data_IF_970330610684
#
_entry.id   IF_970330610684
#
_cell.length_a   1.000
_cell.length_b   1.000
_cell.length_c   1.000
_cell.angle_alpha   90.00
_cell.angle_beta   90.00
_cell.angle_gamma   90.00
#
_symmetry.space_group_name_H-M   'P 1'
#
loop_
_entity.id
_entity.type
_entity.pdbx_description
1 polymer ?
#
# COMPACT_ATOMS: atom_id res chain seq x y z
N UNK A 1 -23.27 21.24 -12.27
CA UNK A 1 -21.91 21.16 -13.23
C UNK A 1 -22.62 20.33 -14.28
N UNK A 2 -22.26 20.60 -15.54
CA UNK A 2 -22.70 19.79 -16.68
C UNK A 2 -21.88 18.25 -16.92
N UNK A 3 -22.51 17.33 -17.46
CA UNK A 3 -21.48 16.18 -17.64
C UNK A 3 -20.30 16.47 -18.16
N UNK A 4 -20.43 17.14 -18.80
CA UNK A 4 -19.02 17.20 -20.01
C UNK A 4 -17.89 18.05 -18.62
N UNK A 5 -18.16 18.71 -17.86
CA UNK A 5 -17.56 19.20 -16.52
C UNK A 5 -17.37 18.52 -15.61
N UNK A 6 -18.42 17.34 -15.47
CA UNK A 6 -17.93 16.18 -14.39
C UNK A 6 -17.06 15.32 -15.25
N UNK A 7 -17.17 14.87 -16.17
CA UNK A 7 -16.05 13.47 -16.99
C UNK A 7 -14.76 14.63 -17.24
N UNK A 8 -14.50 15.86 -17.23
CA UNK A 8 -12.97 16.40 -17.12
C UNK A 8 -12.85 16.64 -15.53
N UNK A 9 -13.07 16.80 -14.88
CA UNK A 9 -13.30 16.74 -13.36
C UNK A 9 -12.70 15.47 -12.87
N UNK A 10 -13.36 13.92 -13.79
CA UNK A 10 -12.72 12.74 -13.47
C UNK A 10 -11.75 12.22 -14.06
N UNK A 11 -11.20 12.77 -14.88
CA UNK A 11 -10.30 12.34 -15.64
C UNK A 11 -8.59 13.25 -14.65
N UNK A 12 -9.52 14.21 -14.28
CA UNK A 12 -8.14 15.15 -13.58
C UNK A 12 -8.00 14.13 -12.43
N UNK A 13 -9.21 13.66 -11.68
CA UNK A 13 -9.13 12.79 -10.68
C UNK A 13 -8.24 11.44 -11.05
N UNK A 14 -8.63 10.97 -11.94
CA UNK A 14 -7.93 9.67 -12.63
C UNK A 14 -6.43 9.42 -12.66
N UNK A 15 -5.82 10.44 -13.33
CA UNK A 15 -4.35 11.36 -13.23
C UNK A 15 -4.18 11.17 -11.94
N UNK A 16 -4.38 12.00 -10.63
CA UNK A 16 -4.32 12.21 -9.28
C UNK A 16 -3.77 10.36 -8.59
N UNK A 17 -5.14 9.85 -8.85
CA UNK A 17 -4.90 8.63 -8.37
C UNK A 17 -4.13 7.80 -9.34
N UNK A 18 -4.16 7.73 -10.25
CA UNK A 18 -2.69 6.59 -11.12
C UNK A 18 -1.86 6.91 -11.02
N UNK A 19 -1.19 7.87 -10.49
CA UNK A 19 0.16 8.63 -10.42
C UNK A 19 0.59 8.75 -8.98
N UNK A 20 -0.55 8.32 -8.01
CA UNK A 20 -0.48 8.84 -6.67
C UNK A 20 0.00 9.89 -6.11
N UNK A 21 -0.45 11.10 -6.83
CA UNK A 21 0.22 12.53 -7.20
C UNK A 21 -0.26 13.37 -6.55
N UNK A 22 -0.74 13.47 -5.40
CA UNK A 22 -1.20 15.04 -4.83
C UNK A 22 -0.71 16.28 -5.52
N UNK A 23 0.28 16.52 -5.66
CA UNK A 23 0.58 17.77 -6.66
C UNK A 23 -0.34 17.83 -7.98
N UNK A 24 -1.12 16.90 -8.53
CA UNK A 24 -1.81 16.98 -9.44
C UNK A 24 -3.38 17.40 -9.04
N UNK A 25 -3.55 17.29 -8.00
CA UNK A 25 -5.20 18.06 -7.38
C UNK A 25 -5.07 19.38 -7.90
N UNK A 26 -5.53 19.80 -8.53
CA UNK A 26 -5.65 20.95 -9.27
C UNK A 26 -7.26 22.06 -8.26
N UNK A 27 -7.78 23.12 -8.85
CA UNK A 27 -8.09 24.20 -7.67
C UNK A 27 -9.40 23.72 -7.71
N UNK A 28 -9.99 23.12 -8.93
CA UNK A 28 -11.26 22.57 -9.28
C UNK A 28 -11.72 21.24 -8.76
N UNK A 29 -10.80 20.33 -8.76
CA UNK A 29 -10.49 19.10 -8.11
C UNK A 29 -10.39 19.20 -6.44
N UNK A 30 -9.55 19.98 -5.89
CA UNK A 30 -9.45 20.61 -4.97
C UNK A 30 -10.92 20.63 -3.91
N UNK A 31 -11.82 22.09 -4.78
CA UNK A 31 -12.78 22.63 -4.08
C UNK A 31 -13.65 21.49 -4.45
N UNK A 32 -14.20 20.47 -5.32
CA UNK A 32 -15.10 19.79 -5.08
C UNK A 32 -14.64 18.30 -4.03
N UNK A 33 -13.08 17.75 -4.07
CA UNK A 33 -13.27 17.67 -2.93
C UNK A 33 -13.42 17.83 -1.70
N UNK A 34 -13.14 18.91 -0.96
CA UNK A 34 -13.32 19.30 -0.05
C UNK A 34 -15.05 19.78 0.27
N UNK A 35 -15.86 20.16 -0.53
CA UNK A 35 -16.99 21.18 -0.62
C UNK A 35 -17.91 19.90 -0.44
N UNK A 36 -17.75 18.57 -1.75
CA UNK A 36 -18.71 17.86 -2.26
C UNK A 36 -18.24 16.25 -1.95
N UNK A 37 -17.18 15.91 -1.36
CA UNK A 37 -16.78 14.51 -1.04
C UNK A 37 -15.99 14.53 0.68
N UNK A 38 -16.56 15.66 0.99
CA UNK A 38 -15.87 15.57 2.50
C UNK A 38 -14.56 15.42 3.00
N UNK A 39 -13.98 15.88 2.46
CA UNK A 39 -12.15 16.12 2.64
C UNK A 39 -12.16 17.33 3.30
N UNK A 40 -11.39 17.40 4.34
CA UNK A 40 -10.78 18.69 4.98
C UNK A 40 -10.41 19.35 4.36
N UNK A 41 -10.38 20.63 3.69
CA UNK A 41 -9.56 21.52 2.99
C UNK A 41 -8.25 21.72 3.58
N UNK A 42 -7.76 21.81 4.71
CA UNK A 42 -6.57 22.25 5.07
C UNK A 42 -6.08 23.29 5.31
N UNK A 43 -7.07 24.37 5.04
CA UNK A 43 -6.70 26.03 4.91
C UNK A 43 -6.51 26.35 3.43
N UNK A 44 -5.53 25.69 2.61
CA UNK A 44 -5.49 26.03 1.16
C UNK A 44 -5.33 24.69 0.59
N UNK A 45 -5.10 24.92 -0.98
CA UNK A 45 -5.00 23.97 -1.85
C UNK A 45 -3.30 23.54 -1.65
N UNK A 46 -2.07 24.03 -1.08
CA UNK A 46 -1.15 23.89 -0.57
C UNK A 46 -0.94 23.36 0.43
N UNK A 47 -1.97 23.78 1.56
CA UNK A 47 -1.95 22.82 2.22
C UNK A 47 -2.54 20.97 2.45
N UNK A 48 -3.28 21.55 1.69
CA UNK A 48 -4.06 20.02 1.00
C UNK A 48 -3.27 18.94 0.26
N UNK A 49 -2.44 19.43 -0.96
CA UNK A 49 -1.51 18.74 -1.62
C UNK A 49 -0.34 18.01 -0.51
N UNK A 50 0.18 18.94 0.68
CA UNK A 50 1.05 18.41 1.55
C UNK A 50 0.95 17.91 2.06
N UNK A 51 -0.78 17.72 3.00
CA UNK A 51 -1.05 16.50 3.82
C UNK A 51 -1.55 15.37 3.07
N UNK A 52 -1.74 14.96 1.52
CA UNK A 52 -2.18 13.77 1.13
C UNK A 52 -0.45 13.58 -0.07
N UNK A 53 0.36 13.69 0.81
CA UNK A 53 1.60 13.81 -0.66
C UNK A 53 2.43 12.17 0.39
N UNK A 54 3.33 11.40 -0.45
CA UNK A 54 4.01 10.26 -0.05
C UNK A 54 2.99 9.39 0.79
N UNK A 55 3.58 9.22 1.75
CA UNK A 55 2.22 8.19 2.38
C UNK A 55 1.18 8.69 3.37
N UNK A 56 1.15 10.30 3.23
CA UNK A 56 -0.22 11.00 3.64
C UNK A 56 -1.33 10.93 2.28
N UNK A 57 -0.97 10.16 1.11
CA UNK A 57 -2.24 9.81 -0.08
C UNK A 57 -2.23 7.88 0.17
N UNK A 58 -1.86 7.50 1.08
CA UNK A 58 -3.06 6.40 1.76
C UNK A 58 -4.26 6.65 2.74
N UNK A 59 -4.18 7.44 3.43
CA UNK A 59 -5.19 8.47 4.16
C UNK A 59 -6.05 8.76 3.13
N UNK A 60 -5.88 9.65 1.93
CA UNK A 60 -6.56 9.90 0.88
C UNK A 60 -7.03 8.96 0.15
N UNK A 61 -6.67 7.60 -0.14
CA UNK A 61 -7.57 6.66 -0.39
C UNK A 61 -8.75 5.56 0.58
N UNK A 62 -7.55 5.91 1.84
CA UNK A 62 -8.97 5.28 3.27
C UNK A 62 -10.01 5.73 3.10
N UNK A 63 -10.04 7.69 3.11
CA UNK A 63 -11.41 8.23 3.16
C UNK A 63 -12.34 8.09 2.55
N UNK A 64 -12.53 7.45 0.88
CA UNK A 64 -13.29 7.06 0.25
C UNK A 64 -13.85 5.73 0.38
N UNK A 65 -13.38 4.31 1.18
CA UNK A 65 -13.30 3.06 1.95
C UNK A 65 -14.38 3.59 3.22
N UNK A 66 -13.84 4.70 4.30
CA UNK A 66 -14.38 4.79 5.30
C UNK A 66 -15.63 5.43 5.31
N UNK A 67 -15.99 6.01 3.75
CA UNK A 67 -17.21 7.36 4.49
C UNK A 67 -18.39 6.75 2.98
N UNK A 68 -18.98 5.99 3.24
CA UNK A 68 -19.87 4.81 1.91
C UNK A 68 -21.47 5.87 2.09
N UNK A 69 -21.31 7.00 2.35
CA UNK A 69 -22.14 8.38 2.21
C UNK A 69 -21.90 9.38 1.45
N UNK A 70 -20.64 8.84 0.62
CA UNK A 70 -20.54 10.11 -0.20
C UNK A 70 -21.58 10.02 -1.60
N UNK A 71 -21.91 8.57 -1.86
CA UNK A 71 -23.06 8.74 -2.41
C UNK A 71 -24.69 9.06 -2.79
N UNK A 72 -24.55 9.94 -1.70
CA UNK A 72 -26.08 10.75 -1.20
C UNK A 72 -25.65 11.80 -2.01
N UNK A 73 -26.78 13.03 -1.80
CA UNK A 73 -27.24 13.77 -2.11
C UNK A 73 -26.95 14.23 -4.21
N UNK A 74 -26.85 15.83 -4.34
CA UNK A 74 -27.29 16.10 -5.71
C UNK A 74 -25.63 16.10 -6.24
N UNK A 75 -24.38 15.42 -5.72
CA UNK A 75 -22.94 15.13 -6.28
C UNK A 75 -22.55 13.38 -6.02
N UNK A 76 -23.89 12.79 -5.81
CA UNK A 76 -24.22 11.71 -4.93
C UNK A 76 -23.21 10.52 -6.09
N UNK A 77 -23.53 10.79 -7.24
CA UNK A 77 -23.55 9.56 -8.35
C UNK A 77 -22.10 9.83 -8.58
N UNK A 78 -21.78 11.58 -9.26
CA UNK A 78 -20.57 11.40 -9.23
C UNK A 78 -19.54 11.21 -8.44
N UNK A 79 -19.68 11.45 -7.10
CA UNK A 79 -18.91 11.23 -6.34
C UNK A 79 -18.81 9.22 -5.51
N UNK A 80 -19.66 8.75 -6.31
CA UNK A 80 -19.97 7.33 -5.97
C UNK A 80 -18.92 6.81 -7.49
N UNK A 81 -18.85 7.44 -8.25
CA UNK A 81 -18.05 6.99 -9.50
C UNK A 81 -16.52 7.25 -9.08
N UNK A 82 -15.76 8.21 -8.14
CA UNK A 82 -14.79 8.98 -7.79
C UNK A 82 -14.45 7.54 -6.69
N UNK A 83 -15.48 7.14 -5.81
CA UNK A 83 -15.03 6.39 -5.14
C UNK A 83 -14.81 4.69 -5.38
N UNK A 84 -15.69 4.35 -6.49
CA UNK A 84 -15.50 3.30 -7.09
C UNK A 84 -14.26 2.74 -7.53
N UNK A 85 -13.16 4.03 -8.18
CA UNK A 85 -12.51 3.94 -8.90
C UNK A 85 -11.61 4.52 -7.77
N UNK A 86 -11.70 5.08 -6.75
CA UNK A 86 -10.53 4.72 -6.12
C UNK A 86 -10.52 3.06 -5.34
N UNK A 87 -11.81 2.49 -4.63
CA UNK A 87 -11.50 1.10 -4.21
C UNK A 87 -11.01 0.32 -5.35
N UNK A 88 -11.24 0.19 -6.09
CA UNK A 88 -10.78 -0.84 -7.64
C UNK A 88 -9.26 -0.52 -7.65
N UNK A 89 -8.52 0.72 -7.24
CA UNK A 89 -6.98 0.70 -7.20
C UNK A 89 -6.42 0.46 -6.32
N UNK A 90 -7.60 0.21 -4.74
CA UNK A 90 -7.11 0.57 -3.86
C UNK A 90 -5.69 -0.44 -2.81
N UNK A 91 -5.91 -1.48 -3.47
CA UNK A 91 -4.61 -2.87 -3.16
C UNK A 91 -3.78 -2.33 -4.05
N UNK A 92 -3.60 -1.99 -5.22
CA UNK A 92 -2.47 -1.92 -5.88
C UNK A 92 -1.87 -0.95 -5.53
N UNK A 93 -2.63 0.67 -5.57
CA UNK A 93 -1.78 1.91 -4.36
C UNK A 93 -0.94 1.39 -3.07
N UNK A 94 -2.12 0.41 -1.87
CA UNK A 94 -0.96 0.01 -1.26
C UNK A 94 0.23 -1.01 -1.41
N UNK A 95 -0.12 -1.50 -2.58
CA UNK A 95 1.29 -2.66 -2.35
C UNK A 95 2.37 -1.46 -3.22
N UNK A 96 2.22 -0.71 -3.92
CA UNK A 96 3.29 0.40 -4.24
C UNK A 96 3.64 0.83 -3.56
N UNK A 97 2.87 0.82 -2.10
CA UNK A 97 3.74 2.41 -1.10
C UNK A 97 3.79 1.14 0.02
N UNK A 98 3.66 -0.01 0.10
CA UNK A 98 4.20 -1.02 0.68
C UNK A 98 5.85 -1.19 0.69
N UNK A 99 5.60 -1.87 -1.01
CA UNK A 99 7.28 -1.73 -1.92
C UNK A 99 7.95 -1.15 -1.86
N UNK A 100 7.56 0.44 -1.92
CA UNK A 100 8.45 1.85 -2.00
C UNK A 100 9.14 1.58 -0.13
N UNK A 101 8.21 1.21 0.78
CA UNK A 101 8.94 1.25 2.21
C UNK A 101 9.95 0.40 2.65
N UNK A 102 9.86 -0.68 2.23
CA UNK A 102 10.63 -2.34 2.03
C UNK A 102 11.83 -1.43 1.27
N UNK A 103 11.89 -1.23 0.07
CA UNK A 103 13.22 -0.68 -0.67
C UNK A 103 13.31 0.42 0.33
N UNK A 104 13.03 1.36 0.79
CA UNK A 104 13.45 2.41 1.62
C UNK A 104 14.29 1.67 2.92
N UNK A 105 13.63 0.66 3.76
CA UNK A 105 14.05 0.12 4.94
C UNK A 105 15.69 -0.77 4.17
N UNK A 106 15.73 -1.34 3.36
CA UNK A 106 16.44 -2.12 3.02
C UNK A 106 17.60 -1.36 2.60
N UNK A 107 17.51 0.02 1.87
CA UNK A 107 18.61 0.84 1.67
C UNK A 107 19.39 1.51 2.60
N UNK A 108 18.36 1.67 4.07
CA UNK A 108 18.96 1.97 5.36
C UNK A 108 19.82 0.80 5.36
N UNK A 109 19.43 0.18 6.20
CA UNK A 109 20.01 -1.26 6.56
C UNK A 109 21.31 -1.77 5.70
N UNK A 110 21.46 -1.70 4.19
CA UNK A 110 22.56 -1.70 3.07
C UNK A 110 23.47 -0.31 3.69
N UNK A 111 22.95 0.68 4.32
CA UNK A 111 24.10 1.87 4.04
C UNK A 111 24.58 1.74 5.75
N UNK A 112 23.82 1.04 6.54
CA UNK A 112 24.26 0.89 8.20
C UNK A 112 25.51 -0.02 8.02
N UNK A 113 25.02 -1.34 7.35
CA UNK A 113 25.69 -2.73 7.07
C UNK A 113 27.38 -2.13 6.56
N UNK A 114 27.16 -1.20 5.41
CA UNK A 114 28.11 -0.95 4.84
C UNK A 114 29.39 0.25 5.63
N UNK A 115 28.61 1.34 6.83
CA UNK A 115 29.18 2.07 7.76
C UNK A 115 29.85 1.08 8.77
N UNK A 116 29.78 -0.19 9.02
CA UNK A 116 29.87 -1.01 9.90
C UNK A 116 30.98 -2.34 8.95
N UNK A 117 31.07 -2.17 8.19
CA UNK A 117 31.94 -3.06 7.34
C UNK A 117 30.79 -4.75 7.40
N UNK A 118 29.80 -4.76 7.22
CA UNK A 118 29.01 -5.79 7.29
C UNK A 118 28.19 -5.54 6.44
N UNK A 119 27.75 -7.19 5.39
CA UNK A 119 26.83 -7.38 4.51
C UNK A 119 25.73 -7.30 5.09
N UNK A 120 24.66 -7.18 4.40
CA UNK A 120 22.84 -7.25 4.54
C UNK A 120 22.61 -8.36 3.37
N UNK A 121 22.22 -9.83 3.88
CA UNK A 121 21.64 -10.70 3.07
C UNK A 121 19.85 -10.82 3.02
N UNK A 122 19.47 -10.42 2.29
CA UNK A 122 18.00 -10.19 2.69
C UNK A 122 17.29 -11.94 2.94
N UNK A 123 16.62 -12.15 4.26
CA UNK A 123 16.49 -13.18 4.66
C UNK A 123 14.94 -13.42 4.05
N UNK A 124 15.27 -14.54 2.82
CA UNK A 124 13.71 -15.02 2.03
C UNK A 124 14.40 -15.72 0.74
N UNK A 125 15.23 -15.18 -0.12
CA UNK A 125 16.25 -15.69 -1.55
C UNK A 125 16.27 -17.69 -1.29
N UNK A 126 16.58 -17.72 -0.11
CA UNK A 126 16.86 -19.59 -0.19
C UNK A 126 15.80 -20.09 1.12
N UNK A 127 14.58 -20.41 0.14
CA UNK A 127 14.23 -21.82 0.68
C UNK A 127 15.70 -23.25 1.09
N UNK A 128 15.19 -23.71 2.63
CA UNK A 128 16.40 -24.12 2.76
C UNK A 128 15.98 -25.56 2.58
N UNK A 129 16.31 -26.32 1.35
CA UNK A 129 16.12 -27.53 1.44
C UNK A 129 16.53 -28.53 2.68
N UNK A 130 16.09 -28.96 3.71
CA UNK A 130 15.93 -29.63 4.40
C UNK A 130 17.22 -31.13 4.13
N UNK A 131 18.50 -30.76 4.27
CA UNK A 131 18.73 -32.54 3.80
C UNK A 131 18.36 -33.25 5.15
N UNK A 132 17.58 -33.98 5.07
CA UNK A 132 17.93 -34.75 6.98
C UNK A 132 19.20 -35.37 6.89
N UNK A 133 19.65 -35.12 8.41
CA UNK A 133 21.00 -35.88 8.64
C UNK A 133 20.74 -36.90 8.57
N UNK A 134 21.50 -37.60 8.51
CA UNK A 134 22.17 -39.06 7.88
C UNK A 134 22.06 -39.82 9.50
N UNK A 135 21.04 -40.04 10.28
CA UNK A 135 21.75 -40.37 11.60
C UNK A 135 21.35 -42.29 11.29
N UNK A 136 22.66 -42.81 11.96
CA UNK A 136 22.68 -44.21 12.80
C UNK A 136 23.18 -45.01 11.82
N UNK A 137 24.33 -45.20 11.50
CA UNK A 137 24.78 -46.88 11.08
C UNK A 137 26.41 -46.84 11.76
N UNK A 138 26.18 -46.90 13.21
CA UNK A 138 26.93 -47.44 14.24
C UNK A 138 27.08 -47.51 15.91
N UNK A 139 26.23 -48.44 15.94
CA UNK A 139 26.13 -49.14 16.92
C UNK A 139 25.72 -50.43 16.80
N UNK A 140 26.92 -50.98 16.40
CA UNK A 140 26.36 -52.73 17.02
C UNK A 140 27.31 -53.43 17.91
N UNK A 141 26.63 -54.24 18.67
CA UNK A 141 26.43 -55.41 19.51
C UNK A 141 26.25 -55.55 20.46
N UNK A 142 24.58 -56.90 20.70
CA UNK A 142 24.70 -57.44 22.12
C UNK A 142 23.76 -57.25 22.94
N UNK A 143 22.48 -58.05 22.92
CA UNK A 143 21.77 -57.58 24.35
C UNK A 143 20.46 -58.80 23.44
N UNK A 144 21.02 -60.22 23.80
CA UNK A 144 19.23 -60.81 23.82
C UNK A 144 18.33 -60.51 24.64
N UNK A 145 16.71 -60.61 24.68
CA UNK A 145 16.07 -60.94 25.94
C UNK A 145 14.85 -62.20 24.88
N UNK A 146 14.96 -62.87 25.14
CA UNK A 146 13.53 -63.54 24.68
C UNK A 146 12.54 -63.18 25.15
N UNK A 147 11.25 -63.50 24.44
CA UNK A 147 10.01 -63.32 24.22
C UNK A 147 9.01 -64.95 24.59
N UNK A 148 8.45 -65.25 25.70
CA UNK A 148 8.06 -66.32 26.58
C UNK A 148 6.39 -65.79 26.04
N UNK A 149 5.62 -66.28 25.32
CA UNK A 149 4.02 -66.52 25.27
C UNK A 149 3.51 -66.91 26.84
#
# INVERSE_FOLDING_TARGET
MSDVDYERLFKKFEKVVDTRDSQKIDKVLYHHLYQHAGFIAHYDIHGYRETYAGEGFLAFIDHFAQYPYLGYGSHGEFNRRLREYVLEHAEDIRGDFARKADQKELALLNALAAKHGVTVHPHGADVPTFREPDLVSSISKSGQFEFAF
#
